data_IF_258004008801
#
_entry.id   IF_258004008801
#
_cell.length_a   1.000
_cell.length_b   1.000
_cell.length_c   1.000
_cell.angle_alpha   90.00
_cell.angle_beta   90.00
_cell.angle_gamma   90.00
#
_symmetry.space_group_name_H-M   'P 1'
#
loop_
_entity.id
_entity.type
_entity.pdbx_description
1 polymer ?
#
# COMPACT_ATOMS: atom_id res chain seq x y z
N UNK A 1 -3.30 11.08 -5.83
CA UNK A 1 -4.70 10.78 -5.21
C UNK A 1 -4.33 10.22 -3.91
N UNK A 2 -5.11 11.07 -3.16
CA UNK A 2 -4.58 11.02 -1.69
C UNK A 2 -5.36 10.08 -0.77
N UNK A 3 -4.48 9.78 0.32
CA UNK A 3 -4.69 8.06 1.16
C UNK A 3 -6.38 8.15 1.54
N UNK A 4 -6.98 9.63 1.77
CA UNK A 4 -8.12 9.22 2.31
C UNK A 4 -9.44 9.12 1.24
N UNK A 5 -8.60 9.34 0.04
CA UNK A 5 -9.50 9.36 -1.29
C UNK A 5 -9.43 7.79 -1.30
N UNK A 6 -8.73 6.80 -1.23
CA UNK A 6 -8.43 5.54 -1.31
C UNK A 6 -9.63 4.70 -0.82
N UNK A 7 -10.70 3.61 -1.56
CA UNK A 7 -11.28 2.51 -0.87
C UNK A 7 -10.49 1.48 -1.14
N UNK A 8 -9.96 1.29 0.34
CA UNK A 8 -8.81 -0.10 0.66
C UNK A 8 -9.96 -1.15 -0.03
N UNK A 9 -8.54 -2.55 -0.60
CA UNK A 9 -9.30 -3.30 -0.60
C UNK A 9 -7.87 -4.48 -0.25
N UNK A 10 -7.60 -4.14 1.18
CA UNK A 10 -6.35 -5.10 2.02
C UNK A 10 -7.44 -5.08 3.34
N UNK A 11 -7.65 -6.29 3.35
CA UNK A 11 -7.88 -6.69 5.12
C UNK A 11 -6.95 -7.16 5.89
N UNK A 12 -6.63 -6.22 7.08
CA UNK A 12 -5.56 -6.50 7.92
C UNK A 12 -5.69 -7.49 8.73
N UNK A 13 -5.12 -8.46 9.15
CA UNK A 13 -5.52 -9.83 10.60
C UNK A 13 -5.42 -8.95 11.78
N UNK A 14 -6.56 -9.12 12.35
CA UNK A 14 -6.32 -8.89 14.04
C UNK A 14 -4.80 -9.25 14.42
N UNK A 15 -4.84 -8.25 15.28
CA UNK A 15 -2.93 -8.71 15.80
C UNK A 15 -3.00 -9.48 17.06
N UNK A 16 -2.07 -10.54 16.78
CA UNK A 16 -1.28 -11.22 18.17
C UNK A 16 -0.17 -10.92 18.54
N UNK A 17 0.16 -11.60 19.65
CA UNK A 17 1.65 -11.10 20.24
C UNK A 17 2.58 -11.16 19.67
N UNK A 18 2.39 -11.81 19.14
CA UNK A 18 3.64 -12.04 17.72
C UNK A 18 3.67 -11.24 16.49
N UNK A 19 2.40 -10.97 16.17
CA UNK A 19 2.56 -10.41 14.67
C UNK A 19 1.25 -9.10 15.47
N UNK A 20 1.80 -7.66 15.59
CA UNK A 20 0.83 -5.93 15.31
C UNK A 20 0.39 -6.20 14.29
N UNK A 21 0.18 -4.81 13.98
CA UNK A 21 -0.01 -3.82 12.31
C UNK A 21 0.75 -3.27 11.71
N UNK A 22 1.82 -2.95 12.77
CA UNK A 22 2.85 -2.15 11.76
C UNK A 22 3.66 -3.24 11.37
N UNK A 23 3.95 -4.38 11.32
CA UNK A 23 4.61 -5.10 9.98
C UNK A 23 3.70 -5.46 9.31
N UNK A 24 2.27 -5.65 9.25
CA UNK A 24 1.42 -5.59 7.97
C UNK A 24 1.54 -4.70 7.43
N UNK A 25 0.83 -3.46 7.48
CA UNK A 25 1.36 -1.99 7.15
C UNK A 25 2.74 -1.87 6.23
N UNK A 26 3.65 -3.03 6.67
CA UNK A 26 4.84 -1.93 6.14
C UNK A 26 4.99 -3.22 4.94
N UNK A 27 4.75 -4.24 5.08
CA UNK A 27 4.25 -5.07 4.14
C UNK A 27 3.13 -4.88 2.95
N UNK A 28 2.28 -4.73 3.50
CA UNK A 28 0.87 -4.16 2.42
C UNK A 28 1.59 -2.95 1.38
N UNK A 29 2.22 -1.96 1.77
CA UNK A 29 2.95 -0.91 1.03
C UNK A 29 4.08 -1.47 0.38
N UNK A 30 4.59 -2.79 0.27
CA UNK A 30 5.20 -2.85 -0.50
C UNK A 30 4.81 -3.72 -1.61
N UNK A 31 3.43 -3.48 -1.39
CA UNK A 31 2.63 -4.69 -2.56
C UNK A 31 2.27 -3.72 -3.61
N UNK A 32 1.92 -3.97 -5.24
CA UNK A 32 1.67 -3.13 -6.35
C UNK A 32 0.62 -2.48 -5.61
N UNK A 33 0.37 -1.16 -5.96
CA UNK A 33 -0.78 -0.36 -5.87
C UNK A 33 -1.56 -0.44 -7.03
N UNK A 34 -0.79 -1.34 -7.89
CA UNK A 34 -1.29 -1.56 -10.08
C UNK A 34 -2.28 -3.09 -9.85
N UNK A 35 -3.56 -3.08 -9.76
CA UNK A 35 -4.14 -4.21 -10.14
C UNK A 35 -4.19 -4.65 -11.26
N UNK A 36 -4.03 -5.76 -11.65
CA UNK A 36 -4.58 -5.92 -13.44
C UNK A 36 -5.32 -7.36 -13.36
N UNK A 37 -6.37 -6.94 -14.09
CA UNK A 37 -7.46 -7.97 -14.39
C UNK A 37 -6.87 -8.31 -16.06
N UNK A 38 -6.52 -9.82 -15.66
CA UNK A 38 -5.84 -10.95 -16.91
C UNK A 38 -6.78 -11.60 -17.75
N UNK A 39 -7.01 -11.53 -18.82
CA UNK A 39 -7.89 -12.31 -19.72
C UNK A 39 -7.31 -13.12 -20.76
N UNK A 40 -7.41 -14.66 -21.22
CA UNK A 40 -6.63 -15.48 -22.55
C UNK A 40 -7.79 -15.01 -23.39
N UNK A 41 -6.94 -14.05 -24.56
CA UNK A 41 -7.61 -13.25 -25.74
C UNK A 41 -7.45 -14.42 -26.80
N UNK A 42 -6.76 -15.20 -26.76
CA UNK A 42 -6.54 -16.36 -27.85
C UNK A 42 -4.94 -17.03 -27.40
N UNK A 43 -4.45 -17.25 -29.10
CA UNK A 43 -3.90 -18.50 -29.31
C UNK A 43 -3.43 -19.57 -28.98
N UNK A 44 -2.79 -20.76 -29.62
CA UNK A 44 -3.02 -22.02 -29.56
C UNK A 44 -2.86 -22.52 -27.87
N UNK A 45 -3.46 -23.38 -27.43
CA UNK A 45 -3.17 -24.24 -26.00
C UNK A 45 -1.33 -24.13 -25.78
N UNK A 46 -0.20 -24.06 -26.50
CA UNK A 46 0.63 -24.15 -26.48
C UNK A 46 1.73 -22.90 -26.46
N UNK A 47 0.58 -21.88 -27.25
CA UNK A 47 1.45 -20.43 -27.05
C UNK A 47 -0.38 -19.31 -26.93
N UNK A 48 -0.47 -19.47 -25.31
CA UNK A 48 -1.82 -18.97 -25.75
C UNK A 48 -1.06 -17.19 -25.52
N UNK A 49 -2.46 -16.14 -25.56
CA UNK A 49 -2.05 -14.78 -25.59
C UNK A 49 -3.07 -14.13 -24.71
N UNK A 50 -2.38 -13.68 -23.76
CA UNK A 50 -3.28 -12.71 -22.72
C UNK A 50 -2.79 -11.44 -22.53
N UNK A 51 -4.02 -11.21 -22.06
CA UNK A 51 -3.97 -9.35 -22.23
C UNK A 51 -4.19 -8.64 -20.85
N UNK A 52 -3.37 -8.29 -20.10
CA UNK A 52 -3.52 -7.27 -18.56
C UNK A 52 -4.21 -6.11 -18.80
N UNK A 53 -5.22 -5.43 -18.14
CA UNK A 53 -5.81 -4.41 -18.35
C UNK A 53 -5.48 -4.12 -16.68
N UNK A 54 -4.50 -2.89 -16.51
CA UNK A 54 -3.76 -2.34 -15.22
C UNK A 54 -4.85 -0.94 -14.69
N UNK A 55 -5.54 -1.45 -13.15
CA UNK A 55 -6.01 -0.52 -12.80
C UNK A 55 -5.38 0.04 -11.49
N UNK A 56 -5.13 1.33 -11.45
CA UNK A 56 -5.00 2.46 -10.54
C UNK A 56 -5.73 2.65 -9.41
N UNK A 57 -6.15 2.36 -8.64
CA UNK A 57 -7.87 2.35 -7.36
C UNK A 57 -8.59 2.37 -8.38
N UNK A 58 -9.60 2.98 -8.44
CA UNK A 58 -10.89 2.86 -9.18
C UNK A 58 -10.57 2.84 -11.21
N UNK A 59 -9.14 3.87 -11.11
CA UNK A 59 -8.88 4.28 -12.38
C UNK A 59 -8.83 3.13 -13.62
N UNK A 60 -9.14 2.63 -14.98
CA UNK A 60 -8.52 1.83 -15.71
C UNK A 60 -7.80 2.65 -16.47
N UNK A 61 -6.45 2.27 -16.58
CA UNK A 61 -5.81 2.92 -17.28
C UNK A 61 -5.85 1.95 -18.56
N UNK A 62 -6.15 2.71 -19.41
CA UNK A 62 -6.82 1.88 -21.16
C UNK A 62 -5.22 1.75 -21.83
N UNK A 63 -4.57 2.76 -21.83
CA UNK A 63 -2.91 3.65 -22.14
C UNK A 63 -1.90 2.51 -21.83
N UNK A 64 -2.07 1.55 -20.50
CA UNK A 64 -1.12 1.14 -20.30
C UNK A 64 -1.92 -0.57 -20.51
N UNK A 65 -2.70 -0.80 -21.39
CA UNK A 65 -3.26 -2.34 -21.62
C UNK A 65 -2.10 -3.18 -22.55
N UNK A 66 -1.61 -4.24 -21.76
CA UNK A 66 -0.40 -4.85 -22.94
C UNK A 66 -0.92 -6.71 -23.12
N UNK A 67 -0.18 -6.67 -23.85
CA UNK A 67 -0.53 -8.65 -24.11
C UNK A 67 0.88 -9.37 -23.70
N UNK A 68 0.61 -10.71 -23.61
CA UNK A 68 1.81 -11.31 -23.22
C UNK A 68 1.55 -12.97 -23.24
N UNK A 69 2.81 -13.50 -23.68
CA UNK A 69 2.25 -14.74 -23.83
C UNK A 69 2.14 -15.93 -22.21
N UNK A 70 2.31 -15.10 -21.52
CA UNK A 70 1.95 -15.53 -20.23
C UNK A 70 0.91 -14.68 -19.57
N UNK A 71 0.39 -15.02 -18.16
CA UNK A 71 -0.65 -13.92 -17.38
C UNK A 71 0.31 -13.06 -16.94
N UNK A 72 1.97 -13.68 -16.42
CA UNK A 72 2.97 -13.40 -15.73
C UNK A 72 3.66 -11.81 -16.39
N UNK A 73 3.75 -12.59 -17.59
CA UNK A 73 4.64 -11.40 -18.87
C UNK A 73 3.51 -10.66 -19.17
N UNK A 74 2.30 -10.65 -19.23
CA UNK A 74 0.94 -9.58 -19.52
C UNK A 74 1.03 -8.60 -18.45
N UNK A 75 0.79 -8.92 -17.25
CA UNK A 75 1.09 -8.15 -15.79
C UNK A 75 2.30 -7.62 -15.82
N UNK A 76 3.54 -7.77 -15.80
CA UNK A 76 4.83 -7.11 -15.91
C UNK A 76 5.05 -6.18 -16.88
N UNK A 77 4.72 -6.68 -17.82
CA UNK A 77 4.45 -5.07 -19.11
C UNK A 77 3.45 -3.74 -18.60
N UNK A 78 2.21 -4.76 -18.11
CA UNK A 78 0.97 -3.60 -18.18
C UNK A 78 1.94 -2.89 -16.66
N UNK A 79 2.47 -3.25 -15.94
CA UNK A 79 3.23 -2.74 -14.95
C UNK A 79 4.20 -1.82 -14.88
N UNK A 80 5.09 -1.81 -16.13
CA UNK A 80 6.20 -1.34 -16.66
C UNK A 80 5.93 -0.48 -17.58
N UNK A 81 4.23 -0.42 -17.91
CA UNK A 81 3.70 0.61 -18.84
C UNK A 81 3.37 1.77 -18.07
N UNK A 82 2.85 1.30 -16.92
CA UNK A 82 2.32 2.33 -15.38
C UNK A 82 3.26 3.17 -15.09
N UNK A 83 4.19 2.30 -14.42
CA UNK A 83 5.49 3.13 -14.12
C UNK A 83 5.69 4.83 -15.13
N UNK A 84 5.65 3.61 -16.16
CA UNK A 84 6.31 5.18 -17.46
C UNK A 84 5.10 6.64 -17.48
N UNK A 85 4.11 5.84 -17.22
CA UNK A 85 3.80 6.86 -16.40
C UNK A 85 3.91 7.97 -14.98
N UNK A 86 4.44 7.74 -14.41
CA UNK A 86 5.19 8.55 -13.34
C UNK A 86 4.55 8.08 -12.26
N UNK A 87 3.33 6.98 -12.51
CA UNK A 87 2.29 6.49 -11.41
C UNK A 87 3.52 5.43 -10.77
N UNK A 88 3.10 5.63 -9.49
CA UNK A 88 4.36 4.58 -8.36
C UNK A 88 3.25 3.24 -8.14
N UNK A 89 4.40 2.50 -8.64
CA UNK A 89 4.03 0.73 -8.72
C UNK A 89 3.96 0.61 -6.93
N UNK A 90 4.36 0.64 -6.20
CA UNK A 90 4.69 0.99 -4.53
C UNK A 90 3.94 2.07 -3.93
N UNK A 91 3.45 2.07 -2.35
CA UNK A 91 3.59 2.76 -1.72
C UNK A 91 4.83 3.12 -0.71
N UNK A 92 5.19 3.76 -0.35
CA UNK A 92 6.00 4.01 0.33
C UNK A 92 5.12 4.53 2.12
N UNK A 93 5.85 4.05 2.99
CA UNK A 93 5.24 4.52 4.20
C UNK A 93 6.91 5.06 4.96
N UNK A 94 6.80 6.14 5.95
CA UNK A 94 7.56 6.66 6.71
C UNK A 94 7.07 6.96 7.84
N UNK A 95 7.42 6.45 9.02
CA UNK A 95 7.11 6.95 10.29
C UNK A 95 7.84 8.07 10.90
N UNK A 96 7.20 9.18 10.76
CA UNK A 96 7.60 10.42 11.46
C UNK A 96 7.24 10.82 13.39
N UNK A 97 8.58 10.46 14.46
CA UNK A 97 8.36 10.39 15.47
C UNK A 97 9.08 11.40 16.06
N UNK A 98 7.82 11.67 16.73
CA UNK A 98 7.84 13.66 17.49
C UNK A 98 8.39 13.19 19.00
N UNK A 99 8.75 13.43 19.92
CA UNK A 99 9.24 13.52 21.20
C UNK A 99 8.54 14.36 21.72
N UNK A 100 6.86 14.38 22.15
CA UNK A 100 6.53 15.22 22.98
C UNK A 100 6.90 15.65 24.59
N UNK A 101 7.26 15.05 24.98
CA UNK A 101 8.41 15.14 26.71
C UNK A 101 8.73 16.29 26.87
N UNK A 102 8.60 17.30 27.71
CA UNK A 102 9.55 17.81 28.12
C UNK A 102 10.33 17.51 29.73
N UNK A 103 10.01 16.64 30.02
CA UNK A 103 10.53 15.82 31.58
C UNK A 103 10.48 14.71 31.57
N UNK A 104 11.29 14.47 32.49
CA UNK A 104 12.49 13.44 32.22
C UNK A 104 12.02 12.14 32.70
N UNK A 105 11.43 11.82 33.48
CA UNK A 105 10.19 10.50 33.67
C UNK A 105 9.41 10.19 33.66
N UNK A 106 8.59 11.00 32.70
CA UNK A 106 7.83 10.04 31.74
C UNK A 106 7.31 10.21 30.22
N UNK A 107 8.07 9.37 29.67
CA UNK A 107 8.61 9.87 28.32
C UNK A 107 7.00 9.66 27.02
N UNK A 108 6.48 10.75 26.36
CA UNK A 108 5.42 10.51 25.58
C UNK A 108 6.17 10.73 24.40
N UNK A 109 5.53 10.02 23.29
CA UNK A 109 5.98 9.83 21.94
C UNK A 109 4.91 9.53 20.94
N UNK A 110 4.87 10.59 19.95
CA UNK A 110 3.79 10.80 19.11
C UNK A 110 4.27 10.12 17.63
N UNK A 111 3.96 9.53 17.10
CA UNK A 111 4.10 9.00 15.54
C UNK A 111 2.94 9.16 14.29
N UNK A 112 3.11 9.68 13.91
CA UNK A 112 2.61 10.00 11.92
C UNK A 112 3.22 8.76 11.16
N UNK A 113 2.11 8.72 10.88
CA UNK A 113 2.76 7.65 9.08
C UNK A 113 2.55 8.92 7.77
N UNK A 114 3.65 8.63 6.79
CA UNK A 114 3.38 9.89 6.10
C UNK A 114 3.27 8.63 5.18
N UNK A 115 2.43 8.53 3.89
CA UNK A 115 2.06 7.70 2.80
C UNK A 115 2.54 8.32 2.05
N UNK A 116 3.51 7.77 0.90
CA UNK A 116 4.17 8.33 -0.43
C UNK A 116 3.99 9.95 -0.62
N UNK A 117 4.32 10.45 0.81
CA UNK A 117 4.79 11.83 1.21
C UNK A 117 3.39 12.69 1.33
N UNK A 118 2.34 12.03 2.24
CA UNK A 118 1.23 12.67 2.68
C UNK A 118 1.31 11.98 3.96
N UNK A 119 1.15 13.26 5.05
CA UNK A 119 0.97 13.19 6.48
C UNK A 119 -0.34 13.10 6.69
N UNK A 120 -0.58 11.58 7.58
CA UNK A 120 -1.88 10.90 7.44
C UNK A 120 -2.25 11.08 9.57
N UNK A 121 -2.45 13.01 9.49
CA UNK A 121 -2.79 13.41 10.27
C UNK A 121 -3.73 12.86 11.51
N UNK A 122 -5.27 12.07 10.69
CA UNK A 122 -5.73 11.33 11.21
C UNK A 122 -5.52 9.73 11.43
N UNK A 123 -4.15 9.62 11.69
CA UNK A 123 -3.21 8.25 12.14
C UNK A 123 -2.38 8.29 13.42
N UNK A 124 -2.65 9.49 13.95
CA UNK A 124 -1.28 9.62 15.32
C UNK A 124 -1.56 8.53 16.43
N UNK A 125 -0.46 8.05 16.91
CA UNK A 125 -0.18 7.11 17.33
C UNK A 125 0.66 8.11 18.72
N UNK A 126 0.10 7.66 20.29
CA UNK A 126 0.59 8.52 21.37
C UNK A 126 0.85 7.31 22.58
N UNK A 127 2.35 6.89 22.68
CA UNK A 127 2.58 6.17 23.74
C UNK A 127 3.38 6.33 24.33
N UNK A 128 4.11 5.66 25.41
CA UNK A 128 4.86 5.55 26.55
C UNK A 128 6.13 5.27 25.98
N UNK A 129 6.05 4.54 24.48
CA UNK A 129 7.57 4.81 23.55
C UNK A 129 7.60 4.76 22.30
N UNK A 130 8.26 4.81 21.81
CA UNK A 130 8.45 4.64 20.25
C UNK A 130 7.26 3.40 19.77
N UNK A 131 7.97 2.23 20.03
CA UNK A 131 7.27 1.07 19.29
C UNK A 131 5.97 1.13 19.45
N UNK A 132 5.11 1.25 20.53
CA UNK A 132 3.82 1.40 20.65
C UNK A 132 2.82 2.17 20.10
N UNK A 133 3.67 3.61 20.02
CA UNK A 133 2.87 4.33 19.30
C UNK A 133 3.01 4.53 17.68
N UNK A 134 4.00 3.93 17.44
CA UNK A 134 4.28 2.94 15.65
C UNK A 134 2.84 1.93 15.57
N UNK A 135 2.58 1.21 16.69
CA UNK A 135 1.86 0.11 16.36
C UNK A 135 0.53 0.66 16.49
N UNK A 136 0.46 1.53 17.63
CA UNK A 136 -1.31 2.14 17.43
C UNK A 136 -1.53 2.85 16.18
N UNK A 137 -0.48 3.85 15.92
CA UNK A 137 -0.72 4.78 14.49
C UNK A 137 -1.23 3.37 13.31
N UNK A 138 -0.03 2.55 13.31
CA UNK A 138 -0.97 1.73 12.35
C UNK A 138 -1.82 0.90 12.47
N UNK A 139 -2.34 0.52 14.06
CA UNK A 139 -3.61 0.55 13.96
C UNK A 139 -5.05 1.31 13.51
N UNK A 140 -4.63 2.34 13.88
CA UNK A 140 -5.60 3.14 13.38
C UNK A 140 -5.74 3.38 11.43
N UNK A 141 -4.15 3.42 11.06
CA UNK A 141 -4.16 3.55 9.44
C UNK A 141 -4.76 2.07 9.28
N UNK A 142 -4.46 0.94 9.53
CA UNK A 142 -5.32 -0.66 9.14
C UNK A 142 -6.85 -0.51 9.30
N UNK A 143 -7.12 0.68 9.97
CA UNK A 143 -8.81 0.15 10.72
C UNK A 143 -9.18 1.31 9.60
N UNK A 144 -8.48 2.21 8.92
CA UNK A 144 -9.02 3.50 8.00
C UNK A 144 -9.97 3.05 6.88
N UNK A 145 -10.10 1.60 6.87
CA UNK A 145 -10.91 1.10 5.28
C UNK A 145 -9.98 1.96 4.37
N UNK A 146 -8.49 2.72 4.44
CA UNK A 146 -8.43 3.30 3.06
C UNK A 146 -7.05 2.39 2.10
N UNK A 147 -6.54 1.24 2.99
CA UNK A 147 -5.38 0.39 2.71
C UNK A 147 -5.64 -0.45 2.07
#
# INVERSE_FOLDING_TARGET
>A
MRFTDRKGDYTFTEPTPQRGYLPQINEWATRSLVRCEVERIGGDDHTPTFRATPYYGSEMLSECISEGFSKKKAIQTAEVAVAATGRPLRGTIEWRVINTTGQAHNPSFSVMPIWNGEELDGCIGIASNKKEAMEEAAGMMATSGHC
#
